data_IF_376105839712
#
_entry.id   IF_376105839712
#
_cell.length_a   1.000
_cell.length_b   1.000
_cell.length_c   1.000
_cell.angle_alpha   90.00
_cell.angle_beta   90.00
_cell.angle_gamma   90.00
#
_symmetry.space_group_name_H-M   'P 1'
#
loop_
_entity.id
_entity.type
_entity.pdbx_description
1 polymer ?
#
# COMPACT_ATOMS: atom_id res chain seq x y z
N UNK A 1 11.90 -17.40 20.59
CA UNK A 1 10.85 -16.73 20.68
C UNK A 1 9.71 -17.20 19.64
N UNK A 2 10.64 -16.86 17.94
CA UNK A 2 9.25 -17.03 16.84
C UNK A 2 9.02 -18.32 17.15
N UNK A 3 10.07 -19.42 17.13
CA UNK A 3 9.17 -21.00 17.40
C UNK A 3 8.10 -21.30 18.33
N UNK A 4 8.10 -20.56 19.48
CA UNK A 4 7.27 -20.69 20.83
C UNK A 4 5.96 -20.05 19.85
N UNK A 5 6.02 -19.24 19.65
CA UNK A 5 4.90 -18.23 19.39
C UNK A 5 4.13 -18.84 17.76
N UNK A 6 5.35 -19.65 17.10
CA UNK A 6 4.26 -20.59 15.86
C UNK A 6 3.76 -21.77 16.39
N UNK A 7 4.10 -22.57 17.35
CA UNK A 7 3.41 -23.38 18.21
C UNK A 7 1.82 -22.96 18.97
N UNK A 8 2.38 -21.56 19.35
CA UNK A 8 0.87 -21.15 19.99
C UNK A 8 -0.15 -21.17 18.97
N UNK A 9 0.05 -20.43 17.71
CA UNK A 9 -0.83 -19.88 16.36
C UNK A 9 -1.13 -21.24 15.72
N UNK A 10 -0.05 -22.22 15.84
CA UNK A 10 -0.67 -23.35 14.97
C UNK A 10 -1.96 -24.34 16.00
N UNK A 11 -1.62 -24.64 17.02
CA UNK A 11 -2.16 -25.55 17.99
C UNK A 11 -3.84 -24.44 18.62
N UNK A 12 -3.66 -23.19 19.15
CA UNK A 12 -4.86 -22.35 19.59
C UNK A 12 -5.48 -21.79 18.57
N UNK A 13 -6.70 -22.30 17.61
CA UNK A 13 -7.84 -21.70 17.07
C UNK A 13 -8.11 -20.31 17.50
N UNK A 14 -8.16 -19.94 18.85
CA UNK A 14 -8.35 -18.27 18.83
C UNK A 14 -7.20 -17.70 18.54
N UNK A 15 -6.17 -17.78 18.95
CA UNK A 15 -4.95 -17.12 18.72
C UNK A 15 -4.80 -17.11 16.63
N UNK A 16 -4.96 -18.07 16.64
CA UNK A 16 -4.52 -18.35 14.83
C UNK A 16 -5.84 -17.49 14.02
N UNK A 17 -6.74 -17.44 14.53
CA UNK A 17 -7.82 -16.62 14.05
C UNK A 17 -7.63 -14.68 14.07
N UNK A 18 -7.41 -14.43 15.73
CA UNK A 18 -7.17 -13.34 15.93
C UNK A 18 -5.91 -12.55 15.01
N UNK A 19 -5.19 -13.03 15.05
CA UNK A 19 -3.68 -12.95 14.21
C UNK A 19 -4.41 -12.54 13.02
N UNK A 20 -4.74 -13.53 12.37
CA UNK A 20 -5.41 -13.43 10.80
C UNK A 20 -6.15 -12.21 10.43
N UNK A 21 -7.31 -12.34 11.45
CA UNK A 21 -8.42 -10.91 11.75
C UNK A 21 -7.61 -9.44 11.68
N UNK A 22 -6.51 -9.11 12.64
CA UNK A 22 -5.79 -8.37 12.23
C UNK A 22 -5.04 -7.80 11.40
N UNK A 23 -4.28 -8.91 11.02
CA UNK A 23 -3.86 -8.95 9.71
C UNK A 23 -4.42 -8.49 8.30
N UNK A 24 -5.81 -9.24 8.17
CA UNK A 24 -6.49 -8.59 7.24
C UNK A 24 -7.31 -7.52 7.76
N UNK A 25 -7.55 -6.85 8.53
CA UNK A 25 -7.85 -5.94 9.21
C UNK A 25 -7.07 -4.54 8.67
N UNK A 26 -6.24 -4.96 8.58
CA UNK A 26 -4.75 -3.73 7.92
C UNK A 26 -4.52 -3.95 6.74
N UNK A 27 -5.13 -5.23 6.13
CA UNK A 27 -4.99 -5.01 4.14
C UNK A 27 -6.45 -3.71 4.10
N UNK A 28 -7.30 -4.52 4.39
CA UNK A 28 -8.66 -3.42 4.54
C UNK A 28 -8.49 -1.87 4.46
N UNK A 29 -8.10 -1.44 5.42
CA UNK A 29 -7.75 -0.08 6.12
C UNK A 29 -6.78 0.43 4.66
N UNK A 30 -6.07 -0.66 4.41
CA UNK A 30 -4.69 -0.06 3.12
C UNK A 30 -5.52 0.06 2.12
N UNK A 31 -6.25 -0.85 1.45
CA UNK A 31 -7.13 -0.35 0.08
C UNK A 31 -8.07 0.83 0.20
N UNK A 32 -8.75 1.06 1.66
CA UNK A 32 -9.22 2.12 2.07
C UNK A 32 -8.32 3.06 2.01
N UNK A 33 -6.93 3.43 1.76
CA UNK A 33 -6.14 3.70 2.29
C UNK A 33 -5.74 4.64 0.25
N UNK A 34 -5.67 3.48 -0.31
CA UNK A 34 -5.18 3.71 -1.92
C UNK A 34 -6.09 4.62 -2.44
N UNK A 35 -7.43 4.47 -2.33
CA UNK A 35 -8.34 5.37 -3.15
C UNK A 35 -8.73 6.57 -2.20
N UNK A 36 -7.98 6.92 -0.61
CA UNK A 36 -8.31 7.82 -0.01
C UNK A 36 -8.33 9.77 -0.82
N UNK A 37 -7.88 9.90 -1.74
CA UNK A 37 -7.84 11.17 -2.60
C UNK A 37 -8.76 11.01 -3.87
N UNK A 38 -9.32 9.58 -4.27
CA UNK A 38 -10.33 9.70 -5.04
C UNK A 38 -11.93 10.69 -5.34
N UNK A 39 -12.66 10.53 -4.07
CA UNK A 39 -13.05 11.79 -3.74
C UNK A 39 -13.28 13.20 -3.55
N UNK A 40 -11.59 13.25 -3.99
CA UNK A 40 -10.98 14.75 -3.99
C UNK A 40 -10.63 15.40 -5.02
N UNK A 41 -10.42 14.31 -5.97
CA UNK A 41 -10.20 15.08 -7.58
C UNK A 41 -10.68 16.22 -8.05
N UNK A 42 -11.75 16.53 -8.14
CA UNK A 42 -11.73 17.94 -8.85
C UNK A 42 -11.19 19.10 -7.77
N UNK A 43 -11.58 18.92 -6.24
CA UNK A 43 -11.18 19.58 -5.45
C UNK A 43 -9.46 19.79 -6.17
N UNK A 44 -8.71 18.94 -6.44
CA UNK A 44 -7.46 18.79 -6.45
C UNK A 44 -6.96 19.57 -7.87
N UNK A 45 -7.63 18.97 -9.02
CA UNK A 45 -7.77 19.60 -9.91
C UNK A 45 -7.95 21.64 -9.66
N UNK A 46 -8.94 21.71 -9.23
CA UNK A 46 -9.18 23.02 -8.79
C UNK A 46 -8.24 24.11 -8.24
N UNK A 47 -8.04 23.73 -6.69
CA UNK A 47 -7.22 24.30 -5.55
C UNK A 47 -4.92 23.90 -6.32
N UNK A 48 -4.95 22.56 -6.61
CA UNK A 48 -3.72 22.12 -7.22
C UNK A 48 -3.21 21.99 -8.05
N UNK A 49 -3.96 22.31 -9.08
CA UNK A 49 -3.77 22.25 -10.80
C UNK A 49 -3.86 20.80 -11.37
N UNK A 50 -4.13 19.56 -10.38
CA UNK A 50 -3.92 17.95 -10.74
C UNK A 50 -4.92 17.83 -12.20
N UNK A 51 -4.36 18.64 -13.49
CA UNK A 51 -5.42 17.61 -14.20
C UNK A 51 -5.66 16.14 -14.24
N UNK A 52 -6.49 15.41 -15.32
CA UNK A 52 -6.87 14.57 -15.37
C UNK A 52 -5.37 12.99 -15.47
N UNK A 53 -4.32 13.99 -16.70
CA UNK A 53 -3.22 13.38 -16.83
C UNK A 53 -2.91 12.96 -15.29
N UNK A 54 -2.21 14.03 -14.90
CA UNK A 54 -1.71 13.96 -13.71
C UNK A 54 -2.21 13.33 -12.50
N UNK A 55 -3.90 13.33 -12.37
CA UNK A 55 -4.29 12.56 -11.31
C UNK A 55 -3.95 10.51 -12.12
N UNK A 56 -4.50 10.44 -13.24
CA UNK A 56 -4.27 9.36 -13.78
C UNK A 56 -2.36 8.68 -13.62
N UNK A 57 -1.21 9.53 -13.48
CA UNK A 57 -0.32 9.04 -13.21
C UNK A 57 0.11 8.85 -11.72
N UNK A 58 -0.33 9.79 -11.29
CA UNK A 58 -0.52 9.57 -9.40
C UNK A 58 -0.98 8.00 -9.52
N UNK A 59 -2.38 7.74 -9.90
CA UNK A 59 -3.40 6.46 -9.81
C UNK A 59 -2.49 5.45 -9.98
N UNK A 60 -1.93 5.76 -11.32
CA UNK A 60 -0.76 4.32 -11.74
C UNK A 60 0.54 4.36 -11.00
N UNK A 61 0.91 5.28 -10.42
CA UNK A 61 2.27 5.37 -9.49
C UNK A 61 2.44 4.08 -8.50
N UNK A 62 1.01 4.04 -7.88
CA UNK A 62 1.09 2.43 -6.89
C UNK A 62 1.95 1.29 -7.60
N UNK A 63 1.50 1.43 -8.37
CA UNK A 63 1.90 -0.06 -9.36
C UNK A 63 3.35 -0.30 -9.37
N UNK A 64 3.86 0.96 -9.65
CA UNK A 64 5.19 1.44 -11.14
C UNK A 64 6.12 0.58 -10.44
N UNK A 65 6.19 0.61 -9.36
CA UNK A 65 7.35 -0.35 -8.41
C UNK A 65 7.62 -1.83 -8.66
N UNK A 66 5.95 -2.22 -8.44
CA UNK A 66 5.66 -3.71 -8.18
C UNK A 66 6.35 -4.33 -10.15
N UNK A 67 5.50 -3.36 -10.77
CA UNK A 67 5.94 -3.83 -12.61
C UNK A 67 7.33 -3.24 -12.82
N UNK A 68 7.62 -2.40 -12.88
CA UNK A 68 8.70 -1.90 -13.51
C UNK A 68 10.22 -2.35 -12.89
N UNK A 69 9.90 -2.51 -12.04
CA UNK A 69 11.31 -2.94 -10.83
C UNK A 69 11.37 -4.32 -10.19
N UNK A 70 10.09 -5.28 -10.33
CA UNK A 70 9.77 -6.34 -9.88
C UNK A 70 9.77 -6.25 -8.20
N UNK A 71 9.04 -5.38 -7.72
CA UNK A 71 9.65 -5.18 -6.18
C UNK A 71 8.57 -6.44 -5.56
N UNK A 72 8.23 -7.21 -5.99
CA UNK A 72 7.28 -8.46 -5.36
C UNK A 72 8.32 -9.75 -5.02
N UNK A 73 9.05 -9.58 -6.24
CA UNK A 73 10.33 -10.44 -5.92
C UNK A 73 11.08 -10.06 -4.75
N UNK A 74 11.92 -8.97 -4.98
CA UNK A 74 12.28 -8.47 -3.19
C UNK A 74 11.73 -8.40 -2.05
N UNK A 75 10.77 -8.17 -2.29
CA UNK A 75 9.53 -8.27 -1.03
C UNK A 75 9.76 -10.00 -0.77
N UNK A 76 9.35 -10.69 -1.54
CA UNK A 76 9.15 -12.56 -0.81
C UNK A 76 10.90 -12.51 -0.86
N UNK A 77 11.74 -12.72 -1.03
CA UNK A 77 13.27 -12.76 -0.33
C UNK A 77 13.27 -12.14 0.54
N UNK A 78 12.69 -10.66 0.83
CA UNK A 78 12.59 -10.20 2.36
C UNK A 78 12.11 -11.37 3.18
N UNK A 79 10.78 -11.45 3.33
CA UNK A 79 9.85 -12.76 3.76
C UNK A 79 10.28 -13.72 3.87
N UNK A 80 11.14 -14.38 3.40
CA UNK A 80 11.66 -15.35 3.52
C UNK A 80 13.35 -15.29 4.44
N UNK A 81 13.74 -14.54 4.65
CA UNK A 81 14.84 -14.44 4.71
C UNK A 81 14.83 -13.40 6.80
N UNK A 82 13.52 -12.52 6.87
CA UNK A 82 13.02 -11.98 8.18
C UNK A 82 11.48 -12.25 8.80
N UNK A 83 11.01 -13.34 8.11
CA UNK A 83 9.85 -13.98 8.43
C UNK A 83 8.55 -13.14 7.83
N UNK A 84 7.39 -13.69 8.36
CA UNK A 84 6.00 -13.38 8.62
C UNK A 84 6.28 -11.68 9.79
N UNK A 85 6.00 -11.79 10.72
CA UNK A 85 6.45 -10.98 11.78
C UNK A 85 6.66 -9.50 11.48
N UNK A 86 8.25 -9.83 11.02
CA UNK A 86 9.21 -8.60 10.73
C UNK A 86 8.75 -7.63 9.39
N UNK A 87 8.68 -8.68 8.44
CA UNK A 87 7.83 -8.22 6.73
C UNK A 87 6.72 -7.43 7.59
N UNK A 88 5.70 -8.22 8.41
CA UNK A 88 4.68 -7.30 8.50
C UNK A 88 5.05 -6.13 9.15
N UNK A 89 5.66 -5.98 9.72
CA UNK A 89 6.47 -4.61 10.25
C UNK A 89 6.89 -3.58 9.23
N UNK A 90 7.59 -4.21 8.86
CA UNK A 90 8.12 -3.15 7.67
C UNK A 90 6.81 -2.62 6.72
N UNK A 91 6.12 -3.77 5.89
CA UNK A 91 5.26 -3.33 5.39
C UNK A 91 4.26 -2.36 5.82
N UNK A 92 3.85 -2.43 7.16
CA UNK A 92 3.09 -1.40 7.96
C UNK A 92 3.70 0.20 8.14
N UNK A 93 5.08 -0.21 7.90
CA UNK A 93 5.83 1.46 7.59
C UNK A 93 6.16 2.11 6.94
N UNK A 94 6.01 1.34 5.62
CA UNK A 94 5.97 1.53 4.04
C UNK A 94 4.75 2.24 4.06
N UNK A 95 3.55 2.32 4.10
CA UNK A 95 2.19 2.01 4.61
C UNK A 95 2.04 3.61 5.03
N UNK A 96 2.64 3.47 6.48
CA UNK A 96 2.38 4.51 7.24
C UNK A 96 3.37 6.38 6.37
N UNK A 97 4.56 5.45 6.00
CA UNK A 97 5.61 6.93 5.16
C UNK A 97 4.68 7.35 3.75
N UNK A 98 3.79 6.24 3.56
CA UNK A 98 3.72 6.45 2.27
C UNK A 98 2.87 7.50 2.16
N UNK A 99 1.72 7.26 3.09
CA UNK A 99 0.41 7.73 3.52
C UNK A 99 1.01 8.88 3.82
N UNK A 100 1.43 9.29 4.78
CA UNK A 100 2.25 10.95 5.07
C UNK A 100 2.80 11.45 3.99
N UNK A 101 3.70 10.97 3.02
CA UNK A 101 4.11 11.89 1.88
C UNK A 101 2.44 12.28 1.05
N UNK A 102 1.79 11.26 0.97
CA UNK A 102 0.76 11.81 0.29
C UNK A 102 -0.23 12.83 0.76
N UNK A 103 -0.21 13.21 1.96
CA UNK A 103 -1.03 13.97 2.81
C UNK A 103 -0.27 15.06 3.02
N UNK A 104 1.44 14.98 3.05
CA UNK A 104 1.94 16.24 3.00
C UNK A 104 2.21 17.00 1.73
N UNK A 105 1.96 16.41 0.58
CA UNK A 105 2.13 16.60 -0.59
C UNK A 105 0.82 17.33 -1.00
N UNK A 106 -0.75 17.51 -0.75
CA UNK A 106 -1.66 18.22 -1.03
C UNK A 106 -1.71 19.12 0.57
N UNK A 107 -1.22 19.06 1.28
CA UNK A 107 -1.10 20.38 2.26
C UNK A 107 -0.84 21.46 1.71
N UNK A 108 -1.29 22.40 2.42
CA UNK A 108 -0.66 24.32 2.54
C UNK A 108 0.89 23.87 2.66
N UNK A 109 1.17 23.50 3.39
CA UNK A 109 2.68 23.21 4.14
C UNK A 109 3.53 22.87 3.24
N UNK A 110 2.88 22.20 2.03
CA UNK A 110 4.08 21.65 0.72
C UNK A 110 4.39 23.27 -0.29
N UNK A 111 3.28 23.69 -0.22
CA UNK A 111 3.20 24.57 -1.77
C UNK A 111 4.08 25.87 -1.30
N UNK A 112 5.03 25.89 -1.97
CA UNK A 112 6.11 27.13 -1.90
C UNK A 112 7.09 26.79 -0.77
N UNK A 113 7.56 25.84 -0.62
CA UNK A 113 8.40 24.93 0.65
C UNK A 113 9.63 24.83 -1.16
N UNK A 114 11.11 25.05 -0.19
CA UNK A 114 12.06 23.98 -0.87
C UNK A 114 11.90 22.88 -1.75
N UNK A 115 11.60 22.16 -0.89
CA UNK A 115 10.80 20.57 -1.96
C UNK A 115 9.70 20.62 -2.90
N UNK A 116 8.58 21.67 -3.28
CA UNK A 116 8.34 22.37 -3.70
C UNK A 116 8.82 22.31 -5.28
N UNK A 117 9.75 23.42 -5.13
CA UNK A 117 10.83 24.12 -6.13
C UNK A 117 11.45 23.21 -6.58
N UNK A 118 12.04 21.94 -6.09
CA UNK A 118 13.04 20.87 -6.46
C UNK A 118 12.14 19.86 -7.04
N UNK A 119 10.97 19.66 -6.76
CA UNK A 119 10.08 18.69 -7.59
C UNK A 119 9.76 19.72 -9.02
N UNK A 120 9.28 20.94 -9.13
CA UNK A 120 8.99 21.42 -9.84
C UNK A 120 9.90 20.75 -11.68
N UNK A 121 11.22 20.53 -11.16
CA UNK A 121 12.14 20.07 -12.37
C UNK A 121 12.39 19.05 -12.63
N UNK A 122 11.99 18.24 -11.29
CA UNK A 122 12.48 16.97 -10.96
C UNK A 122 11.73 15.94 -11.96
N UNK A 123 12.29 14.84 -12.52
CA UNK A 123 11.68 13.97 -12.81
C UNK A 123 10.67 14.37 -14.55
N UNK A 124 11.24 15.86 -14.89
CA UNK A 124 10.79 16.22 -15.77
C UNK A 124 11.28 15.16 -17.20
N UNK A 125 11.96 14.76 -17.15
CA UNK A 125 12.83 13.58 -18.47
C UNK A 125 11.93 12.42 -18.94
N UNK A 126 10.94 12.35 -17.56
CA UNK A 126 10.01 11.10 -17.80
C UNK A 126 8.65 11.58 -18.47
N UNK A 127 8.22 10.92 -19.70
CA UNK A 127 6.85 11.91 -20.34
C UNK A 127 5.99 12.12 -19.79
N UNK A 128 5.67 10.62 -18.32
CA UNK A 128 4.45 10.70 -18.01
C UNK A 128 4.84 12.17 -16.68
N UNK A 129 5.24 12.76 -16.53
CA UNK A 129 5.81 13.70 -15.23
C UNK A 129 6.32 15.17 -15.97
N UNK A 130 6.01 15.19 -16.99
CA UNK A 130 6.19 16.42 -17.73
C UNK A 130 5.26 17.31 -17.71
N UNK A 131 5.11 18.23 -17.12
CA UNK A 131 3.85 19.42 -16.95
C UNK A 131 3.27 19.10 -15.44
N UNK A 132 3.34 17.95 -15.28
CA UNK A 132 2.80 17.32 -13.75
C UNK A 132 3.64 18.69 -12.45
N UNK A 133 2.08 18.92 -11.71
CA UNK A 133 2.43 19.68 -10.49
C UNK A 133 2.94 18.76 -9.54
N UNK A 134 3.90 19.66 -8.82
CA UNK A 134 5.69 19.15 -7.78
C UNK A 134 4.30 18.18 -6.67
N UNK A 135 3.08 19.21 -6.74
CA UNK A 135 2.30 18.18 -5.32
C UNK A 135 1.95 16.81 -6.06
N UNK A 136 1.95 16.70 -7.17
CA UNK A 136 1.21 15.48 -7.75
C UNK A 136 2.52 14.27 -8.24
N UNK A 137 3.89 14.72 -8.24
CA UNK A 137 5.18 14.52 -8.11
C UNK A 137 5.30 14.23 -6.98
N UNK A 138 5.06 14.72 -5.79
CA UNK A 138 5.42 14.43 -4.73
C UNK A 138 4.33 13.37 -4.03
N UNK A 139 2.88 13.51 -4.08
CA UNK A 139 2.61 12.42 -3.67
C UNK A 139 2.18 11.08 -4.81
N UNK A 140 2.56 11.20 -6.04
CA UNK A 140 3.27 10.01 -6.72
C UNK A 140 4.10 9.16 -6.27
N UNK A 141 5.36 9.96 -5.49
CA UNK A 141 6.25 9.11 -4.53
C UNK A 141 6.04 8.78 -3.62
N UNK A 142 4.92 9.58 -2.60
CA UNK A 142 4.18 8.76 -1.27
C UNK A 142 3.53 7.27 -2.08
N UNK A 143 2.53 7.39 -3.08
CA UNK A 143 1.98 6.31 -3.34
C UNK A 143 2.73 4.67 -3.86
N UNK A 144 4.03 5.41 -4.37
CA UNK A 144 4.96 4.46 -4.68
C UNK A 144 5.38 3.81 -3.66
N UNK A 145 5.66 3.91 -2.67
CA UNK A 145 6.36 3.88 -1.30
C UNK A 145 4.80 2.64 -0.57
N UNK A 146 3.80 3.06 -0.73
CA UNK A 146 2.64 2.83 0.09
C UNK A 146 2.21 1.58 -0.74
N UNK A 147 2.51 1.51 -1.99
CA UNK A 147 1.82 0.33 -2.90
C UNK A 147 2.93 -0.70 -2.64
N UNK A 148 4.78 -0.41 -2.24
CA UNK A 148 5.09 -1.33 -2.32
C UNK A 148 5.03 -2.10 -0.57
N UNK A 149 4.59 -1.29 0.25
CA UNK A 149 4.15 -1.70 1.54
C UNK A 149 3.02 -2.23 1.57
N UNK A 150 1.65 -2.14 0.74
CA UNK A 150 0.16 -2.91 0.20
C UNK A 150 0.74 -4.57 0.25
N UNK A 151 1.26 -4.12 -1.17
CA UNK A 151 1.93 -5.65 -1.94
C UNK A 151 2.65 -6.71 -0.94
N UNK A 152 3.55 -5.82 -0.25
CA UNK A 152 4.36 -6.58 0.90
C UNK A 152 3.42 -7.65 1.87
N UNK A 153 2.67 -6.35 2.01
CA UNK A 153 1.67 -7.22 3.35
C UNK A 153 0.77 -8.03 2.70
N UNK A 154 0.65 -8.01 1.09
CA UNK A 154 -0.50 -9.27 0.70
C UNK A 154 0.16 -10.70 0.29
N UNK A 155 1.54 -10.76 -0.28
CA UNK A 155 2.42 -12.03 0.11
C UNK A 155 2.57 -11.84 1.57
N UNK A 156 2.54 -11.62 2.78
CA UNK A 156 2.82 -11.65 3.77
C UNK A 156 1.49 -12.33 4.66
N UNK A 157 0.48 -11.91 4.44
CA UNK A 157 -0.62 -12.39 5.00
C UNK A 157 -0.81 -13.35 4.17
N UNK A 158 -0.62 -13.92 3.08
CA UNK A 158 -0.18 -15.27 2.46
C UNK A 158 0.23 -16.27 2.97
N UNK A 159 1.54 -16.06 2.73
CA UNK A 159 2.35 -17.08 3.68
C UNK A 159 2.33 -17.27 5.40
N UNK A 160 1.49 -15.97 6.07
CA UNK A 160 0.38 -16.55 7.29
C UNK A 160 -0.26 -17.69 7.33
N UNK A 161 -1.19 -17.04 6.31
CA UNK A 161 -2.55 -18.46 6.47
C UNK A 161 -1.80 -19.75 6.09
N UNK A 162 -1.23 -19.45 5.15
CA UNK A 162 -0.53 -21.09 4.79
C UNK A 162 0.27 -22.12 5.63
N UNK A 163 0.69 -20.99 6.55
CA UNK A 163 2.02 -21.43 7.61
C UNK A 163 1.19 -21.63 9.17
N UNK A 164 -0.64 -21.24 9.27
CA UNK A 164 -0.97 -21.48 9.88
C UNK A 164 -2.17 -22.46 9.74
N UNK A 165 -2.57 -22.26 8.82
CA UNK A 165 -4.05 -22.88 8.71
C UNK A 165 -4.04 -24.61 7.70
N UNK A 166 -2.71 -25.01 7.42
CA UNK A 166 -2.48 -25.81 6.62
C UNK A 166 -2.60 -27.13 7.18
N UNK A 167 -4.02 -27.49 6.42
CA UNK A 167 -4.52 -28.56 6.89
C UNK A 167 -5.87 -28.56 7.89
N UNK A 168 -5.84 -27.25 7.87
CA UNK A 168 -7.02 -26.82 8.83
C UNK A 168 -8.26 -25.96 7.62
N UNK A 169 -9.01 -24.84 8.20
CA UNK A 169 -10.07 -23.74 7.47
C UNK A 169 -9.03 -22.88 6.36
N UNK A 170 -8.25 -23.55 5.56
CA UNK A 170 -7.58 -22.73 4.86
C UNK A 170 -8.00 -21.61 3.38
N UNK A 171 -8.94 -22.65 3.22
CA UNK A 171 -10.15 -22.01 1.95
C UNK A 171 -11.10 -20.40 2.84
N UNK A 172 -11.76 -20.76 4.01
CA UNK A 172 -11.85 -19.73 4.58
C UNK A 172 -10.97 -18.52 5.14
N UNK A 173 -10.38 -18.72 5.48
CA UNK A 173 -8.57 -18.09 5.64
C UNK A 173 -8.06 -17.05 4.76
N UNK A 174 -8.12 -17.98 3.46
CA UNK A 174 -7.90 -17.09 2.24
C UNK A 174 -8.80 -16.03 1.81
N UNK A 175 -10.26 -16.69 2.00
CA UNK A 175 -11.58 -16.08 1.19
C UNK A 175 -11.43 -14.57 2.48
N UNK A 176 -11.37 -14.67 3.85
CA UNK A 176 -11.75 -13.44 4.16
C UNK A 176 -10.13 -12.26 4.26
N UNK A 177 -8.95 -12.89 3.65
CA UNK A 177 -7.84 -11.98 3.11
C UNK A 177 -8.76 -11.03 2.22
N UNK A 178 -9.55 -11.95 1.06
CA UNK A 178 -10.00 -10.81 -0.08
C UNK A 178 -11.19 -9.80 0.38
N UNK A 179 -11.74 -10.03 1.85
CA UNK A 179 -12.63 -8.81 1.75
C UNK A 179 -12.11 -7.22 1.91
N UNK A 180 -11.79 -7.50 0.60
CA UNK A 180 -11.45 -5.48 0.86
C UNK A 180 -12.89 -4.51 0.37
N UNK A 181 -12.83 -3.26 0.70
CA UNK A 181 -13.56 -2.67 0.62
C UNK A 181 -13.70 -2.20 -0.96
N UNK A 182 -12.96 -2.79 -2.12
CA UNK A 182 -12.60 -2.54 -3.67
C UNK A 182 -13.87 -3.45 -3.94
N UNK A 183 -13.96 -4.35 -3.45
CA UNK A 183 -14.88 -5.71 -3.80
C UNK A 183 -16.04 -5.58 -3.62
N UNK A 184 -16.27 -4.37 -2.97
CA UNK A 184 -18.13 -3.81 -2.36
C UNK A 184 -18.20 -2.38 -2.88
N UNK A 185 -17.41 -1.93 -3.28
CA UNK A 185 -17.51 -0.44 -4.51
C UNK A 185 -17.40 -1.01 -6.14
N UNK A 186 -17.04 -1.91 -6.62
CA UNK A 186 -16.84 -2.35 -7.64
C UNK A 186 -18.34 -3.08 -8.28
N UNK A 187 -19.70 -3.29 -7.89
CA UNK A 187 -20.55 -3.90 -8.06
C UNK A 187 -21.08 -2.42 -8.99
N UNK A 188 -21.35 -3.19 -10.26
CA UNK A 188 -22.55 -2.11 -11.52
C UNK A 188 -23.91 -1.95 -10.58
N UNK A 189 -24.19 -0.58 -10.12
CA UNK A 189 -25.74 0.08 -10.47
C UNK A 189 -26.15 -0.51 -11.30
#
# INVERSE_FOLDING_TARGET
MTEKIYKLLKDSPAMRWTALVLLASAMFFAYMFVDILSPLQAMLQETKGWDPAAYGTYQGSETFLNVFVFFLIFAGIILDKIGVRNTALLSGALMVIGAYLKYWAVSDGFTGGATDEYLKNFWNFFPFYEGMPSSAKMAALGFMIFGCGVEMAGITVSKGIVKWFKGKEMALAMGLKWLSPVSVLQQPY
#
